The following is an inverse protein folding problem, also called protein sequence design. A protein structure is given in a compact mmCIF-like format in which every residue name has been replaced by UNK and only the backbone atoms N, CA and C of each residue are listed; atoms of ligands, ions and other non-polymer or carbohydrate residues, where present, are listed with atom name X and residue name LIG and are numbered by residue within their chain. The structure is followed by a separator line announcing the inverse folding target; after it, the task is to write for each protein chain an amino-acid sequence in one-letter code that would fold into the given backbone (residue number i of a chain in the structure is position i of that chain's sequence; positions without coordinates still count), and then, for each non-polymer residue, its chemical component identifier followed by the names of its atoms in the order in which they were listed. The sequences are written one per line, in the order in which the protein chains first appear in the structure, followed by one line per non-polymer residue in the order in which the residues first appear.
data_IF_322912686940
#
_entry.id   IF_322912686940
#
_cell.length_a   1.000
_cell.length_b   1.000
_cell.length_c   1.000
_cell.angle_alpha   90.00
_cell.angle_beta   90.00
_cell.angle_gamma   90.00
#
_symmetry.space_group_name_H-M   'P 1'
#
loop_
_entity.id
_entity.type
_entity.pdbx_description
1 polymer ?
#
# COMPACT_ATOMS: atom_id res chain seq x y z
N UNK A 1 9.71 -10.13 -21.61
CA UNK A 1 8.81 -9.52 -20.92
C UNK A 1 7.75 -9.26 -22.09
N UNK A 2 6.55 -9.58 -22.46
CA UNK A 2 5.88 -9.09 -24.12
C UNK A 2 5.49 -7.33 -23.55
N UNK A 3 5.70 -6.73 -24.83
CA UNK A 3 5.28 -5.02 -24.32
C UNK A 3 4.16 -5.22 -24.23
N UNK A 4 3.81 -4.53 -23.38
CA UNK A 4 2.22 -3.61 -22.97
C UNK A 4 2.28 -2.61 -23.65
N UNK A 5 1.06 -2.76 -24.56
CA UNK A 5 0.93 -1.32 -25.24
C UNK A 5 -0.11 -0.37 -24.61
N UNK A 6 0.25 0.98 -24.54
CA UNK A 6 -0.10 2.17 -23.79
C UNK A 6 -1.26 2.50 -24.59
N UNK A 7 -3.09 2.72 -24.29
CA UNK A 7 -4.17 3.11 -24.50
C UNK A 7 -4.42 4.09 -23.79
N UNK A 8 -3.85 4.93 -22.87
CA UNK A 8 -4.22 5.81 -22.44
C UNK A 8 -3.93 7.38 -23.04
N UNK A 9 -4.36 8.36 -22.20
CA UNK A 9 -4.49 9.84 -22.95
C UNK A 9 -2.86 10.02 -23.88
N UNK A 10 -2.30 10.58 -24.69
CA UNK A 10 -1.34 10.86 -25.23
C UNK A 10 -0.94 12.29 -24.79
N UNK A 11 -1.43 12.67 -23.57
CA UNK A 11 -0.81 13.84 -23.00
C UNK A 11 0.58 13.46 -22.08
N UNK A 12 1.28 14.93 -22.17
CA UNK A 12 2.38 14.18 -21.14
C UNK A 12 2.20 13.79 -19.55
N UNK A 13 1.58 14.17 -19.12
CA UNK A 13 0.55 13.43 -17.87
C UNK A 13 0.47 12.42 -17.60
N UNK A 14 -0.50 12.05 -18.67
CA UNK A 14 -0.80 10.75 -19.08
C UNK A 14 0.61 9.33 -19.31
N UNK A 15 1.29 9.81 -19.85
CA UNK A 15 2.38 8.83 -20.04
C UNK A 15 3.43 9.28 -18.72
N UNK A 16 3.43 10.38 -18.15
CA UNK A 16 4.73 10.29 -16.91
C UNK A 16 4.02 9.53 -15.39
N UNK A 17 2.50 9.77 -16.04
CA UNK A 17 1.69 9.14 -14.67
C UNK A 17 1.75 7.05 -14.47
N UNK A 18 1.88 7.02 -16.33
CA UNK A 18 1.83 5.38 -16.55
C UNK A 18 2.99 4.64 -16.27
N UNK A 19 4.84 5.82 -16.78
CA UNK A 19 5.44 5.16 -16.43
C UNK A 19 5.93 5.38 -14.85
N UNK A 20 5.51 6.15 -14.07
CA UNK A 20 5.29 5.73 -12.68
C UNK A 20 5.00 5.20 -12.19
N UNK A 21 3.90 4.67 -12.19
CA UNK A 21 3.08 3.30 -11.99
C UNK A 21 3.77 2.23 -12.30
N UNK A 22 4.97 2.18 -13.14
CA UNK A 22 5.34 0.64 -13.74
C UNK A 22 6.76 0.73 -12.78
N UNK A 23 7.39 2.22 -12.70
CA UNK A 23 9.18 2.22 -12.36
C UNK A 23 8.87 2.63 -11.04
N UNK A 24 8.15 2.77 -9.71
CA UNK A 24 7.91 3.24 -8.61
C UNK A 24 7.12 1.68 -7.78
N UNK A 25 7.96 1.25 -6.79
CA UNK A 25 7.24 0.13 -6.06
C UNK A 25 5.54 0.32 -5.84
N UNK A 26 5.04 -0.14 -5.69
CA UNK A 26 3.20 -0.40 -5.30
C UNK A 26 3.32 -0.45 -3.67
N UNK A 27 4.47 -0.94 -3.61
CA UNK A 27 4.37 -1.06 -1.80
C UNK A 27 5.53 -0.06 -1.39
N UNK A 28 5.16 0.61 -0.33
CA UNK A 28 6.76 1.17 0.30
C UNK A 28 6.88 0.56 1.90
N UNK A 29 8.09 0.13 1.76
CA UNK A 29 9.25 -0.26 2.79
C UNK A 29 9.23 0.72 4.07
N UNK A 30 8.16 0.19 4.85
CA UNK A 30 8.80 1.30 6.29
C UNK A 30 9.55 0.66 7.54
N UNK A 31 9.97 1.02 8.30
CA UNK A 31 10.24 0.54 9.89
C UNK A 31 9.03 0.55 10.71
N UNK A 32 8.94 0.26 11.72
CA UNK A 32 8.13 -0.02 12.53
C UNK A 32 7.38 1.81 13.32
N UNK A 33 8.61 2.61 13.60
CA UNK A 33 8.48 4.40 14.12
C UNK A 33 7.76 4.96 13.00
N UNK A 34 8.16 4.47 11.43
CA UNK A 34 7.55 4.93 9.92
C UNK A 34 6.15 4.90 9.85
N UNK A 35 5.39 4.43 10.37
CA UNK A 35 4.00 4.10 10.28
C UNK A 35 3.21 5.25 10.41
N UNK A 36 2.67 5.95 11.51
CA UNK A 36 2.38 6.80 11.84
C UNK A 36 2.51 7.75 11.33
N UNK A 37 3.58 8.02 10.50
CA UNK A 37 4.51 9.13 9.85
C UNK A 37 3.64 9.19 8.29
N UNK A 38 3.34 8.03 7.79
CA UNK A 38 3.22 7.27 6.56
C UNK A 38 1.66 8.03 6.85
N UNK A 39 0.93 7.06 7.75
CA UNK A 39 -0.57 6.79 7.77
C UNK A 39 -1.35 8.87 8.03
N UNK A 40 -0.29 9.90 8.74
CA UNK A 40 -0.89 10.99 8.70
C UNK A 40 -0.26 11.80 7.50
N UNK A 41 0.96 11.23 6.93
CA UNK A 41 1.09 12.17 5.42
C UNK A 41 0.06 11.68 4.44
N UNK A 42 -0.46 10.62 4.73
CA UNK A 42 -1.77 10.20 3.92
C UNK A 42 -3.40 10.02 4.65
N UNK A 43 -3.33 10.82 5.20
CA UNK A 43 -4.70 11.16 5.86
C UNK A 43 -5.64 11.27 5.29
N UNK A 44 -5.66 11.85 4.27
CA UNK A 44 -6.95 12.02 2.95
C UNK A 44 -7.09 10.98 2.06
N UNK A 45 -6.17 9.77 2.05
CA UNK A 45 -5.93 8.93 1.11
C UNK A 45 -5.97 7.18 1.79
N UNK A 46 -7.39 6.49 1.50
CA UNK A 46 -6.87 5.34 1.31
C UNK A 46 -5.52 4.75 1.99
N UNK A 47 -4.93 4.05 3.12
CA UNK A 47 -3.83 3.45 2.99
C UNK A 47 -3.87 2.44 3.93
N UNK A 48 -2.97 1.33 3.35
CA UNK A 48 -2.87 0.17 4.09
C UNK A 48 -1.47 -0.14 4.46
N UNK A 49 -1.35 -0.53 5.42
CA UNK A 49 0.14 -1.19 5.98
C UNK A 49 -0.06 -2.55 6.43
N UNK A 50 1.03 -3.41 6.07
CA UNK A 50 1.15 -4.52 6.60
C UNK A 50 2.42 -4.96 7.11
N UNK A 51 1.89 -5.26 8.41
CA UNK A 51 3.38 -5.95 9.17
C UNK A 51 2.92 -7.16 8.85
N UNK A 52 4.16 -8.09 8.09
CA UNK A 52 4.32 -9.24 7.65
C UNK A 52 5.93 -9.69 7.74
N UNK A 53 5.78 -11.22 8.01
CA UNK A 53 7.58 -11.83 7.69
C UNK A 53 7.62 -11.58 6.19
N UNK A 54 9.20 -11.93 5.92
CA UNK A 54 9.94 -12.05 4.52
C UNK A 54 9.29 -13.15 3.78
N UNK A 55 9.06 -13.13 2.82
CA UNK A 55 8.84 -14.53 2.17
C UNK A 55 7.77 -15.38 2.69
N UNK A 56 6.68 -14.36 3.58
CA UNK A 56 5.25 -15.58 4.35
C UNK A 56 4.69 -15.58 3.14
N UNK A 57 3.34 -16.60 2.84
CA UNK A 57 2.16 -16.30 2.31
C UNK A 57 1.73 -14.89 2.06
N UNK A 58 1.63 -14.88 3.19
CA UNK A 58 0.57 -13.18 3.75
C UNK A 58 1.45 -11.96 2.90
N UNK A 59 3.29 -12.27 2.87
CA UNK A 59 3.70 -10.94 2.33
C UNK A 59 3.48 -11.15 0.75
N UNK A 60 3.59 -12.25 0.17
CA UNK A 60 3.34 -12.82 -1.32
C UNK A 60 1.78 -11.86 -1.49
N UNK A 61 0.65 -12.50 -0.71
CA UNK A 61 -0.18 -12.41 -1.08
C UNK A 61 -0.57 -10.92 -0.78
N UNK A 62 -0.19 -9.91 0.42
CA UNK A 62 -0.24 -8.46 0.22
C UNK A 62 0.42 -7.82 -0.98
N UNK A 63 1.68 -8.07 -1.52
CA UNK A 63 2.20 -7.84 -2.47
C UNK A 63 1.44 -8.17 -3.85
N UNK A 64 0.97 -9.21 -4.01
CA UNK A 64 -0.09 -9.47 -5.57
C UNK A 64 -1.29 -8.07 -5.31
N UNK A 65 -2.21 -8.07 -4.10
CA UNK A 65 -3.24 -7.48 -4.34
C UNK A 65 -3.14 -5.84 -4.45
N UNK A 66 -1.51 -5.27 -3.64
CA UNK A 66 -1.25 -3.97 -3.90
C UNK A 66 -1.14 -3.39 -5.50
N UNK A 67 -0.69 -4.62 -6.21
CA UNK A 67 -0.34 -4.63 -7.71
C UNK A 67 -1.44 -4.94 -8.69
N UNK A 68 -2.48 -5.61 -7.72
CA UNK A 68 -3.79 -5.90 -8.74
C UNK A 68 -4.80 -4.99 -8.55
N UNK A 69 -4.48 -3.93 -7.08
CA UNK A 69 -5.31 -3.24 -7.02
C UNK A 69 -4.45 -1.60 -7.61
N UNK A 70 -3.67 -1.15 -7.40
CA UNK A 70 -3.31 0.11 -8.15
C UNK A 70 -3.62 0.37 -9.97
N UNK A 71 -3.64 -1.12 -10.38
CA UNK A 71 -4.13 -1.20 -11.74
C UNK A 71 -5.21 -0.30 -12.34
N UNK A 72 -6.45 -0.27 -11.17
CA UNK A 72 -7.62 0.49 -11.08
C UNK A 72 -7.50 1.75 -11.19
N UNK A 73 -7.95 3.03 -11.77
CA UNK A 73 -8.04 3.76 -11.51
C UNK A 73 -9.07 4.98 -10.77
N UNK A 74 -9.93 4.01 -10.07
CA UNK A 74 -10.99 4.97 -9.23
C UNK A 74 -10.54 5.33 -7.90
N UNK A 75 -9.28 5.37 -7.37
CA UNK A 75 -8.77 5.32 -6.20
C UNK A 75 -7.36 5.95 -5.97
N UNK A 76 -6.95 6.75 -5.07
CA UNK A 76 -5.31 7.16 -5.01
C UNK A 76 -5.28 5.93 -3.45
N UNK A 77 -4.95 4.53 -3.91
CA UNK A 77 -4.15 3.44 -2.57
C UNK A 77 -3.33 3.59 -2.52
N UNK A 78 -2.92 3.67 -1.52
CA UNK A 78 -1.40 4.10 -0.51
C UNK A 78 -1.17 2.32 0.26
N UNK A 79 -0.18 1.47 -0.02
CA UNK A 79 0.09 0.44 0.07
C UNK A 79 1.86 0.73 1.10
N UNK A 80 2.16 -0.26 2.17
CA UNK A 80 3.28 -0.28 2.57
C UNK A 80 3.40 -1.75 3.25
N UNK A 81 4.77 -1.99 4.23
CA UNK A 81 5.10 -3.01 4.57
C UNK A 81 6.16 -2.76 5.51
N UNK A 82 5.70 -3.42 6.82
CA UNK A 82 6.79 -3.57 7.71
C UNK A 82 7.12 -4.80 7.61
N UNK A 83 8.27 -5.23 7.71
CA UNK A 83 8.87 -6.60 7.82
C UNK A 83 9.14 -6.47 9.08
N UNK A 84 8.38 -8.15 9.82
CA UNK A 84 8.79 -8.77 11.22
C UNK A 84 9.99 -9.35 10.99
N UNK A 85 10.70 -9.35 12.22
CA UNK A 85 11.66 -10.08 12.49
C UNK A 85 12.10 -11.65 12.07
N UNK A 86 12.98 -11.85 11.40
CA UNK A 86 13.29 -13.46 11.33
C UNK A 86 12.71 -14.65 12.07
N UNK A 87 12.76 -14.18 13.43
CA UNK A 87 12.17 -14.80 14.87
C UNK A 87 10.74 -15.12 14.69
N UNK A 88 9.96 -14.03 14.00
CA UNK A 88 8.62 -14.25 14.45
C UNK A 88 7.71 -14.67 13.68
N UNK A 89 6.61 -15.20 14.16
CA UNK A 89 5.68 -16.45 13.88
C UNK A 89 4.99 -15.56 13.07
N UNK A 90 5.21 -16.14 11.31
CA UNK A 90 4.50 -15.67 9.78
C UNK A 90 3.05 -15.82 10.18
N UNK A 91 2.26 -16.46 10.98
CA UNK A 91 0.48 -16.36 10.75
C UNK A 91 0.45 -15.22 12.24
N UNK A 92 0.75 -15.39 13.72
CA UNK A 92 0.35 -14.84 14.57
C UNK A 92 0.97 -13.53 14.77
N UNK A 93 1.53 -12.79 14.48
CA UNK A 93 2.61 -11.99 14.20
C UNK A 93 2.18 -11.04 13.12
N UNK A 94 1.33 -11.67 12.04
CA UNK A 94 1.38 -10.81 10.85
C UNK A 94 -0.56 -9.74 11.67
N UNK A 95 -0.25 -8.50 11.33
CA UNK A 95 -0.85 -7.32 10.82
C UNK A 95 -1.45 -6.44 10.21
N UNK A 96 -2.71 -6.01 9.15
CA UNK A 96 -3.18 -5.29 8.50
C UNK A 96 -4.01 -4.35 9.24
N UNK A 97 -3.21 -3.31 9.07
CA UNK A 97 -3.97 -1.38 9.19
C UNK A 97 -4.56 -1.24 7.93
N UNK A 98 -6.10 -0.54 8.40
CA UNK A 98 -6.68 -0.12 6.70
C UNK A 98 -6.59 1.52 7.96
N UNK A 99 -6.30 2.42 7.03
CA UNK A 99 -7.06 3.75 7.45
C UNK A 99 -7.66 4.12 5.86
N UNK A 100 -8.90 5.14 6.12
CA UNK A 100 -9.65 5.30 4.89
C UNK A 100 -9.58 7.27 4.95
N UNK A 101 -9.71 7.63 4.25
CA UNK A 101 -9.83 9.26 3.87
C UNK A 101 -11.56 9.48 5.36
N UNK A 102 -10.98 10.38 6.17
CA UNK A 102 -11.72 11.13 6.74
C UNK A 102 -12.34 10.01 8.64
N UNK A 103 -11.50 9.02 8.62
CA UNK A 103 -11.36 8.24 9.75
C UNK A 103 -10.71 8.96 11.04
N UNK A 104 -12.13 9.83 11.82
CA UNK A 104 -11.68 10.50 12.96
C UNK A 104 -12.40 12.20 12.59
N UNK A 105 -13.46 12.46 11.86
CA UNK A 105 -13.37 13.48 11.94
C UNK A 105 -15.29 13.73 12.39
N UNK A 106 -15.73 12.60 12.58
CA UNK A 106 -17.12 12.20 13.09
C UNK A 106 -17.03 11.19 14.27
N UNK A 107 -15.97 10.32 14.32
CA UNK A 107 -15.79 8.86 15.47
C UNK A 107 -15.70 9.61 16.67
N UNK A 108 -16.43 10.35 17.66
CA UNK A 108 -16.37 9.95 19.10
C UNK A 108 -16.95 8.26 19.75
N UNK A 109 -16.80 7.82 18.50
CA UNK A 109 -16.71 6.10 19.19
C UNK A 109 -15.99 5.32 18.82
N UNK A 110 -14.45 5.65 19.35
CA UNK A 110 -13.59 3.88 19.17
C UNK A 110 -12.57 4.50 20.49
N UNK A 111 -12.92 3.48 21.49
CA UNK A 111 -11.49 3.32 22.39
C UNK A 111 -10.67 1.95 22.08
N UNK A 112 -10.22 1.66 21.91
CA UNK A 112 -9.30 0.63 21.79
C UNK A 112 -9.28 -0.66 22.68
#
# INVERSE_FOLDING_TARGET
SEPVEYDGGRDAKGLAGWARKRELPTVTELDEAGVEGFLKKHSGDFAFVAFVKRDSVRAKAFFKAAESIVSYDVSTLRFAAVWLPKSADAKKAAKLWAQRPDWGADSQDYVP
#
